data_IF_813751470098
#
_entry.id   IF_813751470098
#
_cell.length_a   1.000
_cell.length_b   1.000
_cell.length_c   1.000
_cell.angle_alpha   90.00
_cell.angle_beta   90.00
_cell.angle_gamma   90.00
#
_symmetry.space_group_name_H-M   'P 1'
#
loop_
_entity.id
_entity.type
_entity.pdbx_description
1 polymer ?
#
# COMPACT_ATOMS: atom_id res chain seq x y z
N UNK A 1 -15.32 23.19 13.01
CA UNK A 1 -15.50 21.88 12.06
C UNK A 1 -14.19 22.37 11.02
N UNK A 2 -13.41 21.26 10.87
CA UNK A 2 -12.29 21.87 10.06
C UNK A 2 -12.86 21.45 8.43
N UNK A 3 -13.53 20.57 8.43
CA UNK A 3 -14.01 20.31 6.92
C UNK A 3 -15.20 21.04 6.84
N UNK A 4 -15.92 21.43 7.22
CA UNK A 4 -16.73 22.27 7.18
C UNK A 4 -16.13 23.84 6.78
N UNK A 5 -14.94 24.01 7.06
CA UNK A 5 -14.53 25.47 7.02
C UNK A 5 -13.66 25.54 5.58
N UNK A 6 -13.15 24.02 5.38
CA UNK A 6 -12.40 23.52 4.04
C UNK A 6 -13.58 23.70 3.14
N UNK A 7 -14.58 22.56 3.42
CA UNK A 7 -15.92 22.88 2.10
C UNK A 7 -16.24 24.54 1.91
N UNK A 8 -16.36 25.20 3.02
CA UNK A 8 -17.01 26.52 2.87
C UNK A 8 -15.45 27.54 1.71
N UNK A 9 -14.44 27.27 2.08
CA UNK A 9 -13.36 27.77 1.47
C UNK A 9 -13.01 27.05 0.14
N UNK A 10 -13.32 25.93 0.04
CA UNK A 10 -13.74 25.15 -1.80
C UNK A 10 -14.54 25.61 -2.40
N UNK A 11 -16.43 25.92 -1.82
CA UNK A 11 -17.17 26.56 -2.57
C UNK A 11 -17.29 27.95 -2.50
N UNK A 12 -16.42 28.77 -2.11
CA UNK A 12 -16.15 30.27 -2.03
C UNK A 12 -14.84 30.54 -3.42
N UNK A 13 -13.96 29.75 -3.39
CA UNK A 13 -12.73 29.41 -4.71
C UNK A 13 -13.62 28.80 -5.83
N UNK A 14 -14.38 27.76 -6.16
CA UNK A 14 -15.25 27.87 -6.89
C UNK A 14 -16.11 28.60 -7.41
N UNK A 15 -17.07 29.39 -6.69
CA UNK A 15 -17.58 30.06 -7.10
C UNK A 15 -16.84 31.11 -7.50
N UNK A 16 -15.75 31.65 -7.09
CA UNK A 16 -14.83 32.36 -7.74
C UNK A 16 -14.33 32.33 -9.00
N UNK A 17 -14.01 31.01 -9.58
CA UNK A 17 -13.72 30.03 -10.94
C UNK A 17 -14.90 29.91 -11.32
N UNK A 18 -16.16 30.40 -11.52
CA UNK A 18 -17.01 30.26 -11.31
C UNK A 18 -18.04 31.53 -12.31
N UNK A 19 -17.56 32.25 -11.58
CA UNK A 19 -17.38 34.19 -12.03
C UNK A 19 -16.66 34.47 -13.13
N UNK A 20 -15.02 33.61 -12.73
CA UNK A 20 -13.82 33.73 -13.60
C UNK A 20 -14.39 32.88 -15.37
N UNK A 21 -14.77 31.86 -15.44
CA UNK A 21 -15.27 31.32 -15.74
C UNK A 21 -16.37 31.58 -16.74
N UNK A 22 -17.38 31.89 -16.37
CA UNK A 22 -18.49 32.60 -16.95
C UNK A 22 -17.65 33.74 -17.43
N UNK A 23 -16.98 34.59 -17.27
CA UNK A 23 -16.54 35.67 -18.15
C UNK A 23 -15.45 35.29 -19.27
N UNK A 24 -15.34 34.17 -19.45
CA UNK A 24 -14.42 33.74 -20.12
C UNK A 24 -14.96 33.19 -21.25
N UNK A 25 -16.05 32.05 -21.06
CA UNK A 25 -16.92 32.16 -21.72
C UNK A 25 -18.11 33.41 -22.50
N UNK A 26 -18.04 34.04 -21.64
CA UNK A 26 -18.61 35.36 -22.26
C UNK A 26 -17.82 35.82 -23.69
N UNK A 27 -16.52 36.22 -23.53
CA UNK A 27 -15.35 36.18 -24.18
C UNK A 27 -15.48 35.43 -25.32
N UNK A 28 -15.55 33.89 -25.00
CA UNK A 28 -15.69 32.66 -26.31
C UNK A 28 -16.95 32.81 -26.77
N UNK A 29 -17.96 33.17 -26.62
CA UNK A 29 -19.34 33.23 -27.14
C UNK A 29 -19.24 34.55 -28.06
N UNK A 30 -18.62 35.56 -27.71
CA UNK A 30 -17.89 36.70 -28.93
C UNK A 30 -17.66 36.79 -29.91
N UNK A 31 -16.63 35.29 -29.58
CA UNK A 31 -15.68 35.43 -30.69
C UNK A 31 -15.60 33.85 -31.61
N UNK A 32 -16.70 33.26 -31.98
CA UNK A 32 -17.13 32.09 -32.75
C UNK A 32 -16.35 30.88 -33.03
N UNK A 33 -15.98 30.43 -31.55
CA UNK A 33 -15.12 28.71 -31.53
C UNK A 33 -16.21 28.16 -30.66
N UNK A 34 -16.64 26.66 -31.14
CA UNK A 34 -17.14 26.31 -30.60
C UNK A 34 -16.08 25.06 -29.59
N UNK A 35 -16.46 24.84 -28.22
CA UNK A 35 -16.13 24.18 -27.43
C UNK A 35 -16.92 22.82 -27.21
N UNK A 36 -16.75 21.60 -27.47
CA UNK A 36 -17.26 20.08 -26.82
C UNK A 36 -17.57 19.93 -25.50
N UNK A 37 -18.15 19.25 -25.03
CA UNK A 37 -18.52 18.81 -23.73
C UNK A 37 -17.60 18.30 -22.91
N UNK A 38 -16.80 18.68 -21.71
CA UNK A 38 -16.55 17.98 -20.76
C UNK A 38 -17.42 17.19 -19.98
N UNK A 39 -17.50 15.98 -19.53
CA UNK A 39 -18.31 15.54 -18.74
C UNK A 39 -17.46 14.44 -17.82
N UNK A 40 -17.09 15.32 -16.46
CA UNK A 40 -16.65 14.26 -15.80
C UNK A 40 -17.33 15.11 -13.98
N UNK A 41 -18.54 14.46 -13.58
CA UNK A 41 -19.47 14.49 -12.53
C UNK A 41 -18.83 13.32 -11.69
N UNK A 42 -18.08 13.23 -10.84
CA UNK A 42 -17.72 12.35 -9.60
C UNK A 42 -16.71 12.87 -8.62
N UNK A 43 -17.21 13.28 -7.50
CA UNK A 43 -16.78 13.28 -5.92
C UNK A 43 -15.26 12.44 -6.13
N UNK A 44 -14.05 13.44 -5.88
CA UNK A 44 -12.87 12.83 -5.63
C UNK A 44 -12.66 13.65 -4.52
N UNK A 45 -11.72 12.89 -3.09
CA UNK A 45 -10.99 13.52 -1.83
C UNK A 45 -10.07 14.51 -3.00
N UNK A 46 -9.70 15.82 -2.29
CA UNK A 46 -8.30 16.51 -2.24
C UNK A 46 -7.28 16.03 -3.36
N UNK A 47 -8.01 16.16 -4.74
CA UNK A 47 -6.99 15.91 -6.01
C UNK A 47 -6.96 16.98 -6.42
N UNK A 48 -5.45 17.53 -5.83
CA UNK A 48 -5.35 18.77 -7.03
C UNK A 48 -4.38 18.51 -7.95
N UNK A 49 -4.79 18.51 -9.37
CA UNK A 49 -4.21 17.71 -10.35
C UNK A 49 -3.58 18.76 -10.63
N UNK A 50 -1.96 18.21 -11.63
CA UNK A 50 -0.84 19.12 -11.50
C UNK A 50 -1.19 19.70 -12.95
N UNK A 51 -2.62 20.34 -12.77
CA UNK A 51 -2.84 20.81 -14.21
C UNK A 51 -2.88 22.54 -13.65
N UNK A 52 -2.51 22.68 -12.49
CA UNK A 52 -2.51 24.38 -12.60
C UNK A 52 -1.58 25.18 -12.81
N UNK A 53 -1.97 26.57 -13.23
CA UNK A 53 -0.63 27.31 -13.74
C UNK A 53 0.21 28.00 -12.67
N UNK A 54 1.73 28.30 -12.80
CA UNK A 54 2.49 28.65 -11.73
C UNK A 54 1.83 29.58 -10.64
N UNK A 55 1.54 30.58 -11.37
CA UNK A 55 0.44 31.63 -10.98
C UNK A 55 -0.94 31.46 -10.07
N UNK A 56 -1.42 30.40 -10.48
CA UNK A 56 -2.75 29.84 -9.21
C UNK A 56 -1.91 29.21 -7.98
N UNK A 57 -1.03 28.13 -8.14
CA UNK A 57 -0.30 27.68 -7.30
C UNK A 57 0.20 28.55 -6.43
N UNK A 58 0.18 29.74 -6.84
CA UNK A 58 1.50 30.90 -5.91
C UNK A 58 0.00 31.68 -5.29
N UNK A 59 -0.59 31.88 -6.09
CA UNK A 59 -1.99 32.57 -5.31
C UNK A 59 -2.61 31.75 -4.15
N UNK A 60 -2.72 30.45 -4.58
CA UNK A 60 -3.21 29.41 -3.71
C UNK A 60 -2.27 29.25 -1.98
N UNK A 61 -0.95 28.98 -2.33
CA UNK A 61 -0.42 29.36 -1.39
C UNK A 61 -0.01 30.29 -0.67
N UNK A 62 -0.37 31.71 -1.05
CA UNK A 62 -0.42 33.11 -0.51
C UNK A 62 -1.28 32.90 0.59
N UNK A 63 -2.89 32.62 0.00
CA UNK A 63 -4.14 32.47 0.98
C UNK A 63 -3.73 31.07 2.20
N UNK A 64 -3.18 29.82 1.27
CA UNK A 64 -3.24 28.79 2.53
C UNK A 64 -2.32 29.62 3.71
N UNK A 65 -1.25 30.01 3.13
CA UNK A 65 -0.40 30.36 4.26
C UNK A 65 -0.97 31.65 5.36
N UNK A 66 -2.13 32.68 4.71
CA UNK A 66 -2.46 33.48 5.68
C UNK A 66 -3.61 32.69 6.10
N UNK A 67 -4.45 32.07 6.04
CA UNK A 67 -5.44 31.32 6.28
C UNK A 67 -4.77 30.19 7.80
N UNK A 68 -3.28 29.66 7.85
CA UNK A 68 -2.61 29.17 8.64
C UNK A 68 -1.68 29.70 10.01
N UNK A 69 -1.83 31.43 9.76
CA UNK A 69 -0.59 32.09 9.82
C UNK A 69 -0.61 32.23 11.14
N UNK A 70 -1.74 32.08 12.25
CA UNK A 70 -2.16 31.87 13.21
C UNK A 70 -1.84 30.24 14.41
N UNK A 71 -0.92 29.18 13.16
CA UNK A 71 -0.83 28.22 14.16
C UNK A 71 0.46 27.92 14.35
N UNK A 72 1.19 27.94 15.18
CA UNK A 72 2.18 27.95 15.72
C UNK A 72 2.88 26.19 16.18
N UNK A 73 2.58 25.55 15.29
CA UNK A 73 2.69 23.95 15.56
C UNK A 73 4.15 23.56 14.71
N UNK A 74 5.40 22.99 14.67
CA UNK A 74 6.30 22.67 13.75
C UNK A 74 6.21 22.08 12.36
N UNK A 75 5.36 20.56 13.06
CA UNK A 75 5.16 19.60 12.20
C UNK A 75 3.85 19.69 11.46
N UNK A 76 2.82 20.86 11.79
CA UNK A 76 2.01 21.07 10.81
C UNK A 76 2.32 21.95 10.21
N UNK A 77 3.06 22.77 9.96
CA UNK A 77 3.73 24.05 9.18
C UNK A 77 4.58 22.89 8.36
N UNK A 78 5.12 22.38 8.47
CA UNK A 78 6.22 20.87 7.84
C UNK A 78 5.30 20.45 7.04
N UNK A 79 4.43 20.07 7.41
CA UNK A 79 3.28 18.70 6.73
C UNK A 79 2.53 20.08 5.48
N UNK A 80 2.17 21.05 5.85
CA UNK A 80 1.58 22.14 5.09
C UNK A 80 2.85 22.59 4.01
N UNK A 81 3.94 22.88 4.49
CA UNK A 81 4.82 23.12 3.51
C UNK A 81 5.19 22.41 2.40
N UNK A 82 5.59 20.73 2.76
CA UNK A 82 5.52 19.83 1.69
C UNK A 82 3.82 19.68 0.85
N UNK A 83 3.24 19.64 1.27
CA UNK A 83 1.59 19.55 0.37
C UNK A 83 1.59 20.59 -0.21
N UNK A 84 2.14 21.78 -0.38
CA UNK A 84 2.25 23.09 -1.10
C UNK A 84 3.69 22.75 -2.22
N UNK A 85 4.49 21.49 -1.65
CA UNK A 85 5.69 21.53 -2.59
C UNK A 85 5.07 20.53 -3.73
N UNK A 86 4.44 19.41 -3.32
CA UNK A 86 3.69 18.79 -4.20
C UNK A 86 2.36 19.14 -5.39
N UNK A 87 2.34 20.07 -5.04
CA UNK A 87 1.19 21.02 -6.16
C UNK A 87 2.48 21.88 -7.12
N UNK A 88 3.60 21.68 -6.87
CA UNK A 88 4.72 22.09 -7.73
C UNK A 88 5.08 20.92 -8.60
N UNK A 89 5.00 19.39 -8.04
CA UNK A 89 4.97 18.46 -8.55
C UNK A 89 4.28 18.46 -10.21
N UNK A 90 4.82 18.51 -11.57
CA UNK A 90 4.66 17.84 -12.98
C UNK A 90 5.16 18.03 -14.02
N UNK A 91 4.97 17.40 -14.95
CA UNK A 91 5.98 17.73 -16.41
C UNK A 91 6.26 18.42 -16.99
N UNK A 92 6.16 19.71 -16.68
CA UNK A 92 6.87 21.10 -16.87
C UNK A 92 7.56 21.72 -15.87
N UNK A 93 8.29 20.51 -14.88
CA UNK A 93 8.60 21.59 -13.51
C UNK A 93 10.33 21.22 -13.22
N UNK A 94 11.14 22.01 -13.19
CA UNK A 94 12.48 22.01 -13.09
C UNK A 94 12.46 21.22 -11.78
N UNK A 95 12.89 19.84 -11.88
CA UNK A 95 13.65 19.49 -10.68
C UNK A 95 14.40 19.72 -10.24
N UNK A 96 15.93 20.46 -10.61
CA UNK A 96 16.55 21.17 -9.48
C UNK A 96 16.26 22.20 -8.79
N UNK A 97 15.04 22.94 -9.48
CA UNK A 97 14.33 24.09 -8.74
C UNK A 97 13.58 23.66 -7.84
N UNK A 98 13.23 22.64 -7.79
CA UNK A 98 12.29 22.08 -6.78
C UNK A 98 13.17 21.30 -5.40
N UNK A 99 14.53 20.94 -6.01
CA UNK A 99 15.45 19.77 -4.92
C UNK A 99 15.94 21.48 -4.33
N UNK A 100 16.44 22.33 -4.99
CA UNK A 100 17.01 23.04 -4.17
C UNK A 100 16.17 23.60 -3.07
N UNK A 101 14.58 24.12 -3.70
CA UNK A 101 13.60 24.58 -2.72
C UNK A 101 13.33 24.09 -1.46
N UNK A 102 13.36 22.52 -1.62
CA UNK A 102 12.46 21.97 -0.69
C UNK A 102 13.11 20.62 -0.25
N UNK A 103 14.48 20.61 -0.52
CA UNK A 103 15.31 19.29 0.00
C UNK A 103 17.16 19.65 0.34
N UNK A 104 17.21 20.57 -0.74
CA UNK A 104 18.69 20.74 -1.05
C UNK A 104 19.36 21.53 1.01
N UNK A 105 19.89 20.88 1.64
CA UNK A 105 20.36 21.32 2.84
C UNK A 105 19.33 21.25 3.62
N UNK A 106 18.13 20.84 3.60
CA UNK A 106 17.07 20.38 4.61
C UNK A 106 17.26 19.02 5.27
N UNK A 107 16.74 18.42 6.67
CA UNK A 107 16.50 17.24 7.05
C UNK A 107 15.20 16.24 6.43
N UNK A 108 15.87 14.87 6.55
CA UNK A 108 14.89 14.24 5.58
C UNK A 108 13.71 13.98 7.42
N UNK A 109 12.47 14.26 6.57
CA UNK A 109 11.00 14.48 7.55
C UNK A 109 10.71 13.05 7.25
N UNK A 110 10.51 12.09 8.27
CA UNK A 110 10.24 10.41 8.20
C UNK A 110 8.69 10.20 8.89
N UNK A 111 8.63 11.46 9.51
CA UNK A 111 7.40 11.34 10.29
C UNK A 111 6.21 12.20 9.90
N UNK A 112 6.35 13.32 8.66
CA UNK A 112 5.93 14.02 8.02
C UNK A 112 4.97 13.58 6.79
N UNK A 113 3.64 13.20 6.84
CA UNK A 113 2.89 12.48 5.78
C UNK A 113 3.41 13.41 4.48
N UNK A 114 3.16 14.31 4.26
CA UNK A 114 3.22 15.28 2.37
C UNK A 114 4.63 15.34 2.63
N UNK A 115 5.75 15.47 3.59
CA UNK A 115 6.93 15.42 3.13
C UNK A 115 7.39 13.64 2.61
N UNK A 116 6.98 13.20 2.99
CA UNK A 116 7.45 11.54 2.58
C UNK A 116 6.90 11.29 1.31
N UNK A 117 5.34 11.60 0.77
CA UNK A 117 4.50 11.97 -0.41
C UNK A 117 5.00 12.62 -1.50
N UNK A 118 5.71 14.19 -0.69
CA UNK A 118 6.46 14.78 -2.02
C UNK A 118 7.81 13.93 -2.58
N UNK A 119 8.46 13.22 -1.26
CA UNK A 119 9.60 12.85 -1.37
C UNK A 119 9.66 11.30 -2.09
N UNK A 120 8.78 10.72 -2.09
CA UNK A 120 8.08 9.18 -3.05
C UNK A 120 7.98 9.96 -4.55
N UNK A 121 7.31 10.96 -4.62
CA UNK A 121 6.93 11.07 -6.19
C UNK A 121 7.80 12.27 -6.87
N UNK A 122 8.68 12.88 -6.11
CA UNK A 122 9.95 13.83 -6.52
C UNK A 122 11.12 12.33 -6.91
N UNK A 123 11.33 11.55 -6.36
CA UNK A 123 12.37 10.47 -6.74
C UNK A 123 11.30 8.51 -7.23
N UNK A 124 10.62 9.03 -7.43
CA UNK A 124 9.16 8.01 -8.34
C UNK A 124 10.30 7.51 -9.08
N UNK A 125 10.69 6.13 -9.38
CA UNK A 125 11.18 5.75 -10.33
C UNK A 125 12.32 5.91 -10.86
N UNK A 126 13.42 6.79 -10.30
CA UNK A 126 14.51 7.30 -10.73
C UNK A 126 15.46 6.49 -10.83
N UNK A 127 15.79 5.25 -9.93
CA UNK A 127 16.78 4.23 -10.92
C UNK A 127 16.46 4.01 -12.32
N UNK A 128 14.88 3.80 -12.68
CA UNK A 128 14.66 3.94 -14.19
C UNK A 128 14.85 4.81 -14.99
N UNK A 129 15.22 6.35 -14.72
CA UNK A 129 15.16 7.09 -15.39
C UNK A 129 17.22 7.60 -15.69
N UNK A 130 17.68 8.13 -15.00
CA UNK A 130 18.83 8.61 -15.33
C UNK A 130 20.06 7.22 -15.23
N UNK A 131 20.17 6.82 -13.99
CA UNK A 131 21.06 5.90 -14.04
C UNK A 131 20.74 4.84 -14.77
N UNK A 132 19.38 4.05 -15.05
CA UNK A 132 19.35 3.04 -15.71
C UNK A 132 19.75 3.05 -17.62
N UNK A 133 19.09 4.52 -17.80
CA UNK A 133 19.20 5.09 -19.07
C UNK A 133 20.76 4.90 -19.31
N UNK A 134 21.87 5.39 -18.54
CA UNK A 134 23.25 5.83 -18.86
C UNK A 134 24.09 4.38 -18.22
N UNK A 135 23.47 3.78 -17.33
CA UNK A 135 24.32 2.92 -16.75
C UNK A 135 23.63 1.01 -16.16
N UNK A 136 22.96 0.88 -16.96
CA UNK A 136 21.83 -0.36 -17.42
C UNK A 136 22.45 -1.32 -16.79
N UNK A 137 23.73 -2.07 -17.77
CA UNK A 137 24.15 -3.00 -17.72
C UNK A 137 25.18 -3.15 -15.89
N UNK A 138 25.61 -1.55 -15.58
CA UNK A 138 26.12 -1.96 -14.12
C UNK A 138 25.74 -1.93 -13.08
N UNK A 139 24.06 -1.09 -13.36
CA UNK A 139 22.83 -1.25 -12.40
C UNK A 139 22.48 -2.13 -12.46
N UNK A 140 22.28 -3.24 -13.35
CA UNK A 140 21.36 -4.64 -13.28
C UNK A 140 22.51 -5.16 -12.18
N UNK A 141 23.86 -5.11 -13.01
CA UNK A 141 25.24 -6.12 -11.98
C UNK A 141 25.38 -5.93 -10.99
N UNK A 142 25.48 -4.72 -10.42
CA UNK A 142 25.55 -3.87 -8.38
C UNK A 142 24.49 -4.49 -7.84
N UNK A 143 22.73 -4.90 -8.73
CA UNK A 143 21.97 -5.08 -7.93
C UNK A 143 22.09 -6.58 -7.50
N UNK A 144 22.14 -7.48 -8.68
CA UNK A 144 22.92 -8.77 -8.90
C UNK A 144 23.50 -9.40 -7.51
N UNK A 145 24.57 -8.66 -7.71
CA UNK A 145 26.10 -8.70 -6.60
C UNK A 145 26.16 -7.93 -5.17
N UNK A 146 24.44 -7.55 -5.20
CA UNK A 146 24.07 -6.68 -3.66
C UNK A 146 25.12 -6.00 -3.17
N UNK A 147 25.90 -5.04 -4.35
CA UNK A 147 26.91 -4.00 -3.93
C UNK A 147 26.46 -2.66 -3.19
N UNK A 148 25.86 -2.52 -2.30
CA UNK A 148 25.22 -1.65 -1.88
C UNK A 148 26.25 -0.54 -1.86
N UNK A 149 27.26 0.21 -1.50
CA UNK A 149 28.22 0.90 -1.50
C UNK A 149 28.27 1.71 -2.83
N UNK A 150 28.56 0.67 -3.64
CA UNK A 150 28.78 1.11 -5.36
C UNK A 150 27.38 1.59 -5.47
N UNK A 151 26.53 0.75 -5.17
CA UNK A 151 25.21 1.46 -6.19
C UNK A 151 24.72 3.07 -5.27
N UNK A 152 25.05 3.44 -4.42
CA UNK A 152 24.90 4.60 -4.09
C UNK A 152 25.70 5.23 -4.37
N UNK A 153 27.31 5.09 -5.07
CA UNK A 153 28.12 5.67 -5.54
C UNK A 153 27.79 5.73 -6.93
N UNK A 154 27.10 5.24 -7.78
CA UNK A 154 26.26 5.06 -8.79
C UNK A 154 25.58 6.24 -8.85
N UNK A 155 24.38 6.38 -7.52
CA UNK A 155 23.30 7.35 -7.69
C UNK A 155 23.61 8.61 -7.38
N UNK A 156 24.78 8.86 -6.41
CA UNK A 156 25.76 9.80 -6.36
C UNK A 156 26.15 10.76 -7.24
N UNK A 157 26.28 9.96 -8.71
CA UNK A 157 26.76 11.31 -9.42
C UNK A 157 25.71 12.12 -10.08
N UNK A 158 24.81 11.67 -9.61
CA UNK A 158 23.41 13.01 -10.00
C UNK A 158 23.45 13.90 -8.92
N UNK A 159 23.68 15.26 -9.38
CA UNK A 159 23.65 16.43 -7.91
C UNK A 159 22.49 16.40 -7.00
N UNK A 160 21.05 15.58 -7.62
CA UNK A 160 20.21 15.60 -6.40
C UNK A 160 20.22 14.55 -5.47
N UNK A 161 21.46 13.67 -5.80
CA UNK A 161 21.73 12.57 -4.69
C UNK A 161 22.78 12.65 -3.95
N UNK A 162 23.72 13.61 -4.25
CA UNK A 162 24.96 13.73 -3.03
C UNK A 162 24.68 14.04 -1.84
N UNK A 163 23.60 14.03 -1.48
CA UNK A 163 23.32 13.94 0.41
C UNK A 163 23.72 12.48 0.35
N UNK A 164 24.46 11.97 1.37
CA UNK A 164 24.19 10.58 1.84
C UNK A 164 22.70 9.82 2.30
N UNK A 165 22.23 10.73 3.18
CA UNK A 165 20.60 10.41 3.99
C UNK A 165 19.89 10.34 2.63
N UNK A 166 19.78 11.31 1.55
CA UNK A 166 19.08 11.21 0.51
C UNK A 166 19.07 9.81 -0.45
N UNK A 167 20.57 9.48 -0.66
CA UNK A 167 20.77 8.85 -1.88
C UNK A 167 20.38 7.33 -1.01
N UNK A 168 20.72 6.70 0.05
CA UNK A 168 20.73 5.71 0.80
C UNK A 168 19.10 5.85 0.65
N UNK A 169 18.34 6.69 0.99
CA UNK A 169 16.90 6.44 1.01
C UNK A 169 15.96 6.32 -0.06
N UNK A 170 16.71 6.82 -1.03
CA UNK A 170 15.89 6.81 -2.69
C UNK A 170 16.64 5.38 -3.38
N UNK A 171 17.93 5.02 -2.83
CA UNK A 171 17.99 3.57 -3.02
C UNK A 171 17.11 2.69 -2.69
N UNK A 172 16.56 2.46 -1.44
CA UNK A 172 16.25 1.67 -1.07
C UNK A 172 14.90 1.31 -0.80
N UNK A 173 13.99 2.71 -1.07
CA UNK A 173 12.28 3.11 -1.92
C UNK A 173 12.54 2.63 -3.43
N UNK A 174 13.42 2.77 -4.47
CA UNK A 174 13.28 2.55 -5.54
C UNK A 174 13.72 0.72 -5.85
N UNK A 175 14.20 0.26 -4.98
CA UNK A 175 14.36 -1.32 -5.44
C UNK A 175 13.43 -1.79 -4.76
N UNK A 176 12.99 -1.84 -3.72
CA UNK A 176 11.71 -2.17 -3.29
C UNK A 176 10.37 -2.05 -4.08
N UNK A 177 10.11 -0.61 -4.53
CA UNK A 177 8.80 -0.43 -5.38
C UNK A 177 9.25 -1.38 -6.24
N UNK A 178 10.31 -1.29 -6.81
CA UNK A 178 11.09 -1.75 -8.23
C UNK A 178 11.53 -3.77 -8.11
N UNK A 179 11.16 -4.31 -6.78
CA UNK A 179 11.40 -5.61 -6.50
C UNK A 179 10.90 -6.91 -7.35
N UNK A 180 9.58 -6.34 -8.31
CA UNK A 180 8.60 -7.47 -9.27
C UNK A 180 8.86 -6.70 -10.65
N UNK A 181 9.51 -6.33 -10.40
CA UNK A 181 10.61 -5.51 -11.53
C UNK A 181 11.51 -6.51 -12.60
N UNK A 182 10.97 -7.41 -13.78
CA UNK A 182 12.23 -8.42 -14.52
C UNK A 182 13.34 -8.24 -14.69
N UNK A 183 13.68 -6.78 -14.77
CA UNK A 183 14.67 -6.36 -15.04
C UNK A 183 16.04 -6.37 -13.92
N UNK A 184 15.61 -6.32 -12.56
CA UNK A 184 16.52 -6.56 -10.93
C UNK A 184 16.50 -7.94 -10.37
N UNK A 185 17.62 -8.65 -9.93
CA UNK A 185 17.25 -9.95 -9.40
C UNK A 185 16.66 -9.44 -7.99
N UNK A 186 15.71 -9.79 -7.79
CA UNK A 186 15.12 -9.89 -6.27
C UNK A 186 15.76 -10.69 -5.38
N UNK A 187 16.81 -11.49 -5.70
CA UNK A 187 17.45 -11.64 -4.66
C UNK A 187 18.82 -10.65 -4.04
N UNK A 188 19.12 -10.04 -4.98
CA UNK A 188 20.08 -8.84 -5.15
C UNK A 188 19.26 -8.10 -4.16
N UNK A 189 18.43 -7.57 -4.54
CA UNK A 189 17.12 -6.81 -3.68
C UNK A 189 17.23 -6.76 -2.45
N UNK A 190 17.12 -8.06 -1.98
CA UNK A 190 16.60 -8.59 -0.88
C UNK A 190 18.26 -8.26 0.17
N UNK A 191 19.71 -8.84 -0.55
CA UNK A 191 20.85 -8.34 0.03
C UNK A 191 20.73 -7.32 0.00
N UNK A 192 20.45 -6.38 -1.23
CA UNK A 192 21.16 -5.01 -0.73
C UNK A 192 20.37 -4.29 0.62
N UNK A 193 18.63 -4.47 0.90
CA UNK A 193 18.22 -3.85 1.85
C UNK A 193 18.52 -4.38 3.20
N UNK A 194 19.30 -6.00 2.77
CA UNK A 194 20.26 -6.68 4.38
C UNK A 194 20.79 -5.94 4.56
N UNK A 195 22.11 -5.21 3.75
CA UNK A 195 23.10 -4.40 4.50
C UNK A 195 22.54 -3.14 4.58
N UNK A 196 21.67 -2.81 4.13
CA UNK A 196 20.91 -1.74 4.73
C UNK A 196 20.67 -1.47 6.15
N UNK A 197 19.91 -2.53 6.17
CA UNK A 197 19.47 -2.76 7.49
C UNK A 197 20.63 -3.14 8.89
N UNK A 198 21.54 -3.85 8.41
CA UNK A 198 22.52 -4.49 9.25
C UNK A 198 23.70 -3.10 9.39
N UNK A 199 23.64 -2.53 8.42
CA UNK A 199 24.83 -1.55 8.04
C UNK A 199 24.72 -0.27 7.88
N UNK A 200 23.80 0.31 8.03
CA UNK A 200 23.36 1.99 7.62
C UNK A 200 23.73 2.57 9.18
N UNK A 201 24.10 3.79 8.64
CA UNK A 201 24.71 4.73 9.56
C UNK A 201 23.74 5.05 10.46
N UNK A 202 22.05 5.40 9.38
CA UNK A 202 20.99 6.22 9.84
C UNK A 202 19.91 4.89 10.23
N UNK A 203 19.79 5.39 11.43
CA UNK A 203 18.56 4.51 12.54
C UNK A 203 17.55 4.13 11.86
N UNK A 204 17.23 5.16 11.25
CA UNK A 204 15.95 5.18 10.60
C UNK A 204 15.45 4.20 9.56
N UNK A 205 16.67 4.81 8.48
CA UNK A 205 16.96 3.47 7.14
C UNK A 205 16.95 1.34 7.69
N UNK A 206 18.04 1.73 8.80
CA UNK A 206 17.93 0.06 9.32
C UNK A 206 16.36 -0.57 9.57
N UNK A 207 15.77 0.99 10.30
CA UNK A 207 14.08 0.09 10.22
C UNK A 207 13.40 0.30 8.99
N UNK A 208 13.57 0.90 8.19
CA UNK A 208 12.75 0.98 6.98
C UNK A 208 12.83 -0.23 6.26
N UNK A 209 14.48 -0.33 6.37
CA UNK A 209 15.08 -1.20 5.44
C UNK A 209 14.36 -3.08 6.23
N UNK A 210 14.32 -2.87 7.46
CA UNK A 210 14.03 -4.33 8.04
C UNK A 210 12.52 -4.39 7.58
N UNK A 211 11.95 -3.26 7.67
CA UNK A 211 10.51 -3.36 7.21
C UNK A 211 10.34 -3.68 6.05
N UNK A 212 10.75 -3.38 5.48
CA UNK A 212 10.86 -3.61 3.40
C UNK A 212 11.08 -5.33 4.05
N UNK A 213 11.95 -5.36 4.08
CA UNK A 213 12.65 -6.89 3.99
C UNK A 213 11.70 -7.91 4.57
N UNK A 214 11.15 -7.71 5.62
CA UNK A 214 9.88 -8.37 6.46
C UNK A 214 8.38 -8.71 4.88
N UNK A 215 8.31 -7.59 4.43
CA UNK A 215 7.07 -7.30 3.63
C UNK A 215 7.25 -8.41 2.48
N UNK A 216 9.20 -8.17 1.97
CA UNK A 216 9.18 -8.94 0.28
C UNK A 216 9.25 -10.48 0.86
N UNK A 217 9.25 -11.17 2.47
CA UNK A 217 9.94 -12.59 2.64
C UNK A 217 8.51 -13.12 3.52
N UNK A 218 8.23 -12.41 4.45
CA UNK A 218 7.27 -13.18 5.69
C UNK A 218 5.51 -12.81 5.37
N UNK A 219 5.11 -11.78 4.29
CA UNK A 219 4.33 -11.74 3.35
C UNK A 219 3.77 -12.16 2.11
N UNK A 220 5.18 -12.62 1.33
CA UNK A 220 5.04 -12.82 -0.13
C UNK A 220 4.13 -14.17 -0.18
N UNK A 221 3.53 -14.17 -1.36
CA UNK A 221 3.14 -15.67 -1.91
C UNK A 221 3.73 -16.67 -1.52
N UNK A 222 3.57 -17.78 -1.15
CA UNK A 222 4.67 -18.88 -0.87
C UNK A 222 5.38 -18.78 0.37
N UNK A 223 4.74 -17.85 1.27
CA UNK A 223 5.29 -17.52 2.94
C UNK A 223 4.27 -18.06 3.81
N UNK A 224 5.43 -18.49 5.14
CA UNK A 224 4.57 -18.75 5.76
C UNK A 224 3.33 -17.50 6.99
N UNK A 225 2.46 -17.76 7.32
CA UNK A 225 2.01 -16.61 8.50
C UNK A 225 2.21 -16.63 9.42
N UNK A 226 2.94 -15.14 9.78
CA UNK A 226 3.16 -15.54 11.31
C UNK A 226 2.57 -15.62 12.13
N UNK A 227 2.87 -16.27 13.32
CA UNK A 227 2.02 -17.18 14.61
C UNK A 227 2.01 -15.73 15.58
N UNK A 228 0.25 -15.89 15.69
CA UNK A 228 -0.44 -14.94 16.39
C UNK A 228 -1.76 -16.23 17.25
N UNK A 229 -1.83 -15.37 18.90
CA UNK A 229 -2.78 -15.96 19.47
C UNK A 229 -3.88 -15.59 19.18
N UNK A 230 -4.95 -16.40 18.87
CA UNK A 230 -6.49 -16.93 18.67
C UNK A 230 -7.20 -16.86 19.46
N UNK A 231 -8.33 -16.02 19.80
CA UNK A 231 -9.05 -16.72 20.56
C UNK A 231 -10.45 -16.98 20.62
N UNK A 232 -11.12 -18.49 20.58
CA UNK A 232 -12.55 -18.49 19.95
C UNK A 232 -13.71 -17.48 20.82
N UNK A 233 -15.08 -17.77 20.69
CA UNK A 233 -16.22 -17.02 21.15
C UNK A 233 -16.15 -17.51 22.74
N UNK A 234 -15.74 -18.51 22.86
CA UNK A 234 -15.76 -19.40 23.97
C UNK A 234 -14.68 -19.13 25.38
N UNK A 235 -13.27 -18.38 24.51
CA UNK A 235 -12.39 -17.65 25.36
C UNK A 235 -11.28 -18.24 25.22
N UNK A 236 -11.41 -19.87 25.12
CA UNK A 236 -10.44 -20.59 25.01
C UNK A 236 -9.25 -20.09 23.59
N UNK A 237 -8.06 -20.35 23.57
CA UNK A 237 -7.24 -20.48 22.71
C UNK A 237 -7.20 -21.59 21.34
N UNK A 238 -7.67 -21.07 20.06
CA UNK A 238 -7.54 -21.51 19.09
C UNK A 238 -6.38 -22.21 18.50
N UNK A 239 -6.11 -23.52 18.13
CA UNK A 239 -4.72 -24.38 17.91
C UNK A 239 -4.62 -23.59 16.22
N UNK A 240 -3.90 -22.48 16.16
CA UNK A 240 -3.91 -22.06 14.65
C UNK A 240 -3.74 -22.89 13.59
N UNK A 241 -2.62 -23.76 14.15
CA UNK A 241 -2.05 -25.27 13.13
C UNK A 241 -3.57 -26.14 12.87
N UNK A 242 -4.34 -26.54 13.84
CA UNK A 242 -5.39 -26.63 13.20
C UNK A 242 -6.46 -26.43 12.14
N UNK A 243 -6.22 -24.67 12.82
CA UNK A 243 -7.81 -24.45 11.95
C UNK A 243 -6.80 -23.81 10.60
N UNK A 244 -5.66 -23.84 10.37
CA UNK A 244 -5.40 -23.66 9.10
C UNK A 244 -4.93 -24.57 8.11
N UNK A 245 -4.79 -25.88 9.06
CA UNK A 245 -4.56 -27.05 7.96
C UNK A 245 -5.65 -27.08 6.48
N UNK A 246 -5.08 -27.20 5.48
CA UNK A 246 -5.79 -27.02 4.23
C UNK A 246 -6.00 -26.10 4.21
N UNK A 247 -6.85 -25.16 2.64
CA UNK A 247 -7.26 -24.38 2.33
C UNK A 247 -8.28 -23.52 3.15
N UNK A 248 -7.58 -21.97 3.58
CA UNK A 248 -8.44 -21.20 4.30
C UNK A 248 -8.65 -19.63 4.58
N UNK A 249 -9.77 -19.84 3.64
CA UNK A 249 -10.24 -18.05 3.39
C UNK A 249 -9.68 -17.47 5.07
N UNK A 250 -9.19 -16.46 5.40
CA UNK A 250 -9.01 -15.62 6.33
C UNK A 250 -9.43 -14.52 6.19
N UNK A 251 -10.48 -13.65 7.04
CA UNK A 251 -11.11 -12.33 6.82
C UNK A 251 -10.71 -12.09 8.51
N UNK A 252 -10.13 -10.27 8.32
CA UNK A 252 -10.02 -9.75 9.52
C UNK A 252 -10.70 -8.44 9.28
N UNK A 253 -11.93 -8.61 10.70
CA UNK A 253 -12.88 -7.96 10.06
C UNK A 253 -12.93 -6.54 11.84
N UNK A 254 -13.80 -6.21 11.36
CA UNK A 254 -14.70 -5.49 12.71
C UNK A 254 -16.08 -5.36 12.35
N UNK A 255 -16.78 -5.57 13.58
CA UNK A 255 -18.21 -5.42 13.58
C UNK A 255 -19.09 -4.03 13.30
N UNK A 256 -19.86 -3.87 13.09
CA UNK A 256 -21.22 -2.77 13.14
C UNK A 256 -19.84 -2.01 11.79
N UNK A 257 -19.39 -2.11 10.98
CA UNK A 257 -18.93 -1.35 9.96
C UNK A 257 -19.58 -1.77 8.35
N UNK A 258 -20.04 -1.06 7.82
CA UNK A 258 -21.02 -1.59 6.30
C UNK A 258 -19.82 -2.24 5.73
N UNK A 259 -18.73 -1.26 5.66
CA UNK A 259 -17.83 -2.10 4.50
C UNK A 259 -17.24 -3.67 4.56
N UNK A 260 -17.36 -3.58 5.98
CA UNK A 260 -16.82 -5.22 6.67
C UNK A 260 -17.69 -5.99 6.51
N UNK A 261 -19.16 -5.67 6.85
CA UNK A 261 -20.52 -6.65 6.80
C UNK A 261 -20.67 -6.88 5.51
N UNK A 262 -20.57 -5.69 4.31
CA UNK A 262 -20.58 -6.76 2.82
C UNK A 262 -19.73 -7.77 2.32
N UNK A 263 -18.25 -7.13 2.97
CA UNK A 263 -17.63 -8.19 2.83
C UNK A 263 -17.52 -9.58 3.19
N UNK A 264 -17.82 -9.41 4.66
CA UNK A 264 -18.22 -10.92 5.50
C UNK A 264 -19.34 -11.74 4.63
N UNK A 265 -20.38 -10.88 4.00
CA UNK A 265 -21.56 -11.57 3.36
C UNK A 265 -20.78 -12.19 2.06
N UNK A 266 -20.10 -11.40 1.45
CA UNK A 266 -19.68 -12.02 -0.17
C UNK A 266 -18.62 -13.51 0.66
N UNK A 267 -17.84 -13.73 1.77
CA UNK A 267 -16.81 -14.56 2.36
C UNK A 267 -17.50 -15.70 2.20
N UNK A 268 -19.27 -15.56 3.04
CA UNK A 268 -19.99 -16.32 3.28
C UNK A 268 -20.26 -16.98 1.99
N UNK A 269 -20.95 -16.26 0.96
CA UNK A 269 -21.72 -16.98 -0.39
C UNK A 269 -20.09 -17.63 -0.98
N UNK A 270 -18.88 -17.07 -0.33
CA UNK A 270 -17.69 -18.27 -1.44
C UNK A 270 -17.24 -19.66 -0.46
N UNK A 271 -17.88 -19.52 1.04
CA UNK A 271 -17.78 -20.59 1.60
C UNK A 271 -18.96 -21.46 0.95
N UNK A 272 -19.78 -21.04 0.88
CA UNK A 272 -21.09 -21.95 0.19
C UNK A 272 -20.82 -22.42 -0.52
N UNK A 273 -20.21 -21.37 -2.06
CA UNK A 273 -20.35 -22.03 -3.07
C UNK A 273 -18.57 -23.17 -3.59
N UNK A 274 -18.06 -23.19 -2.24
CA UNK A 274 -16.56 -23.73 -2.35
C UNK A 274 -16.72 -24.55 -1.39
N UNK A 275 -17.61 -24.96 -0.44
CA UNK A 275 -18.13 -26.13 0.80
C UNK A 275 -17.04 -26.89 0.32
N UNK A 276 -16.36 -27.59 1.49
CA UNK A 276 -15.47 -28.73 1.36
C UNK A 276 -14.66 -28.34 0.80
N UNK A 277 -13.97 -27.45 0.15
CA UNK A 277 -12.69 -27.03 -0.49
C UNK A 277 -12.01 -26.10 0.56
N UNK A 278 -12.54 -24.91 0.97
CA UNK A 278 -12.59 -24.00 1.71
C UNK A 278 -12.89 -23.87 3.34
N UNK A 279 -12.02 -23.82 4.08
CA UNK A 279 -12.88 -23.36 5.41
C UNK A 279 -12.37 -21.53 5.87
N UNK A 280 -13.61 -21.23 6.34
CA UNK A 280 -13.94 -19.71 6.48
C UNK A 280 -12.92 -19.77 7.82
N UNK A 281 -12.68 -18.54 7.75
CA UNK A 281 -11.98 -18.09 9.55
C UNK A 281 -12.28 -16.33 9.71
N UNK A 282 -12.98 -15.92 10.11
CA UNK A 282 -12.88 -14.48 10.74
C UNK A 282 -12.09 -14.58 12.12
N UNK A 283 -11.37 -12.75 12.11
CA UNK A 283 -10.22 -12.76 13.07
C UNK A 283 -11.09 -11.45 13.23
N UNK A 284 -12.06 -10.93 14.30
CA UNK A 284 -12.43 -9.59 14.73
C UNK A 284 -11.88 -8.77 15.37
N UNK A 285 -11.62 -7.71 15.37
CA UNK A 285 -10.77 -6.63 16.23
C UNK A 285 -11.89 -5.79 17.00
N UNK A 286 -11.17 -5.33 18.05
CA UNK A 286 -11.50 -4.51 18.73
C UNK A 286 -13.05 -5.01 19.71
N UNK A 287 -13.01 -6.44 19.66
CA UNK A 287 -13.44 -7.37 20.91
C UNK A 287 -13.42 -8.35 21.55
N UNK A 288 -13.93 -8.79 22.95
CA UNK A 288 -13.82 -9.58 23.70
C UNK A 288 -14.42 -10.83 22.95
N UNK A 289 -14.16 -12.23 23.76
CA UNK A 289 -14.57 -12.94 23.56
C UNK A 289 -16.32 -13.53 23.44
N UNK A 290 -16.19 -13.00 24.93
CA UNK A 290 -17.53 -12.73 25.56
C UNK A 290 -18.76 -11.90 24.24
N UNK A 291 -18.02 -10.58 23.91
CA UNK A 291 -18.49 -9.80 23.08
C UNK A 291 -18.85 -9.89 21.53
N UNK A 292 -18.16 -11.13 21.67
CA UNK A 292 -18.31 -11.90 20.07
C UNK A 292 -19.37 -13.01 20.25
N UNK A 293 -19.04 -13.66 21.48
CA UNK A 293 -20.19 -14.86 21.56
C UNK A 293 -21.99 -14.20 21.81
N UNK A 294 -22.33 -13.29 22.14
CA UNK A 294 -23.19 -12.45 22.42
C UNK A 294 -24.02 -11.92 21.07
N UNK A 295 -22.74 -11.58 20.16
CA UNK A 295 -23.08 -11.15 18.86
C UNK A 295 -22.99 -12.47 18.04
N UNK A 296 -22.59 -13.25 18.11
CA UNK A 296 -22.98 -14.59 17.42
C UNK A 296 -24.39 -15.42 18.11
N UNK A 297 -24.86 -14.31 18.82
CA UNK A 297 -26.61 -15.10 19.28
C UNK A 297 -27.26 -16.04 19.23
N UNK A 298 -25.94 -17.30 19.38
CA UNK A 298 -26.69 -18.74 19.07
C UNK A 298 -27.28 -18.96 18.00
N UNK A 299 -27.16 -18.04 17.15
CA UNK A 299 -27.29 -18.55 15.55
C UNK A 299 -26.17 -19.04 15.08
N UNK A 300 -26.48 -20.10 14.24
CA UNK A 300 -25.07 -20.73 13.43
C UNK A 300 -24.51 -19.30 11.97
N UNK A 301 -23.80 -19.53 12.25
CA UNK A 301 -22.80 -18.52 11.64
C UNK A 301 -21.78 -18.99 10.84
N UNK A 302 -21.71 -19.18 9.13
CA UNK A 302 -20.59 -20.14 8.65
C UNK A 302 -19.34 -19.86 8.80
N UNK A 303 -18.81 -20.57 9.44
CA UNK A 303 -16.68 -20.22 9.18
C UNK A 303 -16.51 -20.35 11.39
N UNK A 304 -15.34 -20.64 11.49
CA UNK A 304 -15.04 -19.81 12.77
C UNK A 304 -14.81 -18.83 12.81
N UNK A 305 -15.13 -18.51 14.09
CA UNK A 305 -15.13 -16.80 14.12
C UNK A 305 -14.07 -16.91 15.33
N UNK A 306 -13.08 -15.89 15.88
CA UNK A 306 -11.94 -15.11 16.37
C UNK A 306 -12.07 -14.22 16.84
N UNK A 307 -11.04 -13.27 17.72
CA UNK A 307 -10.65 -12.73 18.34
C UNK A 307 -8.94 -12.91 18.43
N UNK A 308 -8.24 -11.66 18.25
CA UNK A 308 -6.96 -12.04 18.86
C UNK A 308 -6.61 -11.57 20.30
N UNK A 309 -5.95 -12.99 20.92
CA UNK A 309 -5.49 -12.42 22.14
C UNK A 309 -4.61 -11.28 22.66
N UNK A 310 -3.49 -10.78 21.66
CA UNK A 310 -3.40 -9.28 21.51
C UNK A 310 -3.27 -8.73 20.42
N UNK A 311 -4.02 -7.59 20.00
CA UNK A 311 -4.86 -7.04 19.07
C UNK A 311 -2.83 -6.32 18.41
N UNK A 312 -2.17 -5.78 19.42
CA UNK A 312 -1.66 -5.21 18.79
C UNK A 312 -0.31 -5.61 17.56
N UNK A 313 -0.04 -7.14 18.91
CA UNK A 313 0.79 -8.43 17.89
C UNK A 313 0.18 -8.76 16.54
N UNK A 314 -1.12 -9.25 16.63
CA UNK A 314 -1.78 -9.00 15.68
C UNK A 314 -1.26 -8.86 14.11
N UNK A 315 -2.03 -6.98 14.60
CA UNK A 315 -2.06 -6.11 13.95
C UNK A 315 -0.51 -6.18 13.08
N UNK A 316 0.53 -5.96 13.81
CA UNK A 316 2.01 -6.09 13.26
C UNK A 316 2.42 -6.93 12.69
N UNK A 317 2.07 -8.34 13.45
CA UNK A 317 2.75 -9.48 12.69
C UNK A 317 2.01 -9.88 11.34
N UNK A 318 0.86 -9.48 10.64
CA UNK A 318 0.09 -9.61 9.78
C UNK A 318 -0.24 -8.45 9.26
N UNK A 319 0.69 -7.24 9.39
CA UNK A 319 0.38 -5.95 8.88
C UNK A 319 -0.97 -5.30 8.49
N UNK A 320 -1.60 -5.61 8.96
CA UNK A 320 -3.55 -5.21 9.01
C UNK A 320 -2.84 -3.90 9.02
N UNK A 321 -2.58 -3.13 7.74
CA UNK A 321 -3.17 -1.56 7.96
C UNK A 321 -4.77 -1.04 7.56
N UNK A 322 -5.84 -2.03 7.17
CA UNK A 322 -6.74 -1.45 6.83
C UNK A 322 -7.45 -2.59 7.50
N UNK A 323 -8.94 -2.37 7.57
CA UNK A 323 -9.56 -3.41 7.59
C UNK A 323 -11.01 -3.56 6.66
N UNK A 324 -11.80 -4.25 6.28
CA UNK A 324 -11.27 -5.38 6.26
C UNK A 324 -10.15 -5.94 5.32
N UNK A 325 -9.04 -7.05 6.00
CA UNK A 325 -8.40 -7.72 5.12
C UNK A 325 -8.32 -9.35 5.11
N UNK A 326 -8.13 -9.60 3.97
CA UNK A 326 -8.00 -11.06 3.62
C UNK A 326 -7.00 -12.04 3.12
N UNK A 327 -6.65 -12.87 3.65
CA UNK A 327 -5.72 -13.63 3.79
C UNK A 327 -6.34 -15.04 2.99
N UNK A 328 -5.88 -15.62 1.83
CA UNK A 328 -5.71 -16.84 1.03
C UNK A 328 -4.30 -17.90 1.69
N UNK A 329 -4.81 -19.10 2.50
CA UNK A 329 -3.44 -19.54 2.67
C UNK A 329 -4.17 -21.39 2.24
N UNK A 330 -3.16 -21.92 2.32
CA UNK A 330 -2.99 -23.30 2.03
C UNK A 330 -2.41 -23.94 3.72
N UNK A 331 -2.53 -24.62 4.01
CA UNK A 331 -1.92 -24.53 5.68
C UNK A 331 -1.94 -23.34 6.12
N UNK A 332 -0.66 -23.06 6.59
CA UNK A 332 -0.29 -21.53 7.36
C UNK A 332 0.14 -20.91 6.09
N UNK A 333 0.73 -21.33 4.68
CA UNK A 333 1.11 -21.14 3.55
C UNK A 333 0.25 -19.81 2.76
N UNK A 334 0.73 -18.40 2.99
CA UNK A 334 0.03 -17.57 2.12
C UNK A 334 -0.38 -17.90 0.33
N UNK A 335 -1.05 -18.56 -0.19
CA UNK A 335 -1.45 -18.73 -1.50
C UNK A 335 -1.31 -17.77 -2.76
N UNK A 336 -1.75 -15.86 -2.45
CA UNK A 336 -2.10 -15.08 -2.88
C UNK A 336 -1.03 -13.98 -2.38
N UNK A 337 -1.53 -12.67 -2.51
CA UNK A 337 -1.19 -11.59 -2.05
C UNK A 337 -2.43 -11.17 -0.73
N UNK A 338 -1.55 -10.36 0.29
CA UNK A 338 -2.55 -10.27 1.39
C UNK A 338 -3.13 -8.79 0.91
N UNK A 339 -4.54 -8.98 1.10
CA UNK A 339 -5.48 -7.84 0.89
C UNK A 339 -6.44 -8.11 -0.27
N UNK A 340 -6.40 -9.35 -0.85
CA UNK A 340 -6.98 -9.79 -2.50
C UNK A 340 -8.93 -9.86 -1.79
N UNK A 341 -9.46 -8.74 -1.97
CA UNK A 341 -10.85 -8.79 -1.97
C UNK A 341 -11.95 -10.22 -2.22
N UNK A 342 -12.56 -10.48 -1.71
CA UNK A 342 -13.62 -11.55 -2.17
C UNK A 342 -14.57 -10.73 -3.83
N UNK A 343 -14.81 -9.17 -3.07
CA UNK A 343 -15.54 -9.05 -4.65
C UNK A 343 -14.99 -8.20 -5.63
N UNK A 344 -13.42 -8.36 -5.36
CA UNK A 344 -11.85 -8.06 -6.74
C UNK A 344 -11.53 -9.33 -7.32
N UNK A 345 -11.99 -10.77 -7.05
CA UNK A 345 -10.94 -11.52 -7.50
C UNK A 345 -10.42 -12.70 -6.84
N UNK A 346 -10.61 -13.02 -5.54
CA UNK A 346 -10.71 -13.94 -4.73
C UNK A 346 -11.45 -15.63 -5.32
N UNK A 347 -12.17 -14.92 -5.86
CA UNK A 347 -13.30 -16.56 -6.62
C UNK A 347 -12.68 -17.28 -7.66
N UNK A 348 -11.89 -16.13 -8.36
CA UNK A 348 -10.86 -17.01 -9.44
C UNK A 348 -9.62 -18.13 -8.77
N UNK A 349 -8.84 -17.40 -7.75
CA UNK A 349 -8.06 -17.99 -6.65
C UNK A 349 -8.37 -19.57 -6.67
N UNK A 350 -9.75 -19.20 -6.00
CA UNK A 350 -10.17 -20.13 -4.99
C UNK A 350 -10.81 -21.36 -6.25
N UNK A 351 -11.33 -20.82 -7.58
CA UNK A 351 -11.50 -21.98 -8.18
C UNK A 351 -10.18 -22.39 -9.19
N UNK A 352 -8.87 -21.27 -9.34
CA UNK A 352 -7.33 -22.13 -9.93
C UNK A 352 -7.39 -23.19 -9.41
N UNK A 353 -7.46 -23.20 -7.33
CA UNK A 353 -6.81 -24.30 -6.25
C UNK A 353 -7.41 -25.11 -6.16
N UNK A 354 -9.21 -25.22 -6.62
CA UNK A 354 -9.76 -26.53 -6.73
C UNK A 354 -9.58 -26.86 -8.22
N UNK A 355 -8.87 -26.33 -9.16
CA UNK A 355 -9.28 -27.12 -10.34
C UNK A 355 -7.99 -28.18 -10.28
N UNK A 356 -6.24 -27.14 -9.74
CA UNK A 356 -5.26 -27.93 -9.36
C UNK A 356 -5.61 -29.48 -8.43
N UNK A 357 -6.41 -29.15 -7.50
CA UNK A 357 -6.21 -30.05 -6.35
C UNK A 357 -7.10 -31.19 -7.49
N UNK A 358 -8.34 -30.73 -8.07
CA UNK A 358 -9.10 -31.95 -8.71
C UNK A 358 -8.23 -32.67 -9.44
N UNK A 359 -7.25 -32.09 -10.79
CA UNK A 359 -6.34 -32.32 -11.33
C UNK A 359 -5.18 -33.45 -10.33
N UNK A 360 -4.38 -32.90 -9.32
CA UNK A 360 -3.84 -33.99 -8.41
C UNK A 360 -4.31 -35.13 -7.89
N UNK A 361 -5.37 -34.98 -7.66
CA UNK A 361 -6.73 -36.12 -7.29
C UNK A 361 -7.04 -37.13 -8.28
N UNK A 362 -6.76 -36.54 -9.65
CA UNK A 362 -7.23 -37.20 -10.57
C UNK A 362 -5.83 -38.00 -10.87
N UNK A 363 -4.48 -37.99 -10.80
CA UNK A 363 -3.13 -38.62 -10.95
C UNK A 363 -2.65 -39.36 -9.86
N UNK A 364 -4.14 -39.67 -8.99
CA UNK A 364 -4.10 -41.06 -7.81
C UNK A 364 -4.91 -41.97 -8.19
N UNK A 365 -4.59 -43.27 -9.70
CA UNK A 365 -5.36 -43.76 -10.30
C UNK A 365 -5.50 -45.41 -8.35
N UNK A 366 -6.67 -44.87 -9.04
CA UNK A 366 -7.04 -46.46 -7.60
C UNK A 366 -6.12 -47.26 -8.39
N UNK A 367 -5.38 -48.28 -7.08
CA UNK A 367 -5.49 -49.71 -6.90
C UNK A 367 -4.63 -50.27 -8.53
N UNK A 368 -3.57 -50.07 -8.57
CA UNK A 368 -3.32 -51.16 -9.46
C UNK A 368 -1.65 -51.46 -9.00
N UNK A 369 -1.57 -52.38 -8.06
CA UNK A 369 -0.66 -53.03 -7.36
C UNK A 369 0.51 -53.29 -8.40
N UNK A 370 1.36 -53.41 -7.93
CA UNK A 370 3.15 -53.83 -8.94
C UNK A 370 2.43 -55.13 -9.93
N UNK A 371 2.76 -54.87 -11.24
CA UNK A 371 2.25 -55.98 -11.95
C UNK A 371 3.14 -57.64 -11.45
N UNK A 372 2.88 -59.14 -11.19
CA UNK A 372 3.92 -59.73 -11.03
C UNK A 372 4.54 -60.09 -11.78
N UNK A 373 6.19 -60.26 -10.98
CA UNK A 373 7.33 -60.71 -12.11
C UNK A 373 6.65 -61.68 -12.63
N UNK A 374 7.37 -62.03 -13.64
CA UNK A 374 7.21 -63.03 -14.61
C UNK A 374 8.77 -63.31 -14.84
#
# INVERSE_FOLDING_TARGET
DLNQRLDAFLAEDLATDQAGAMEAVAKARSGGTTLERDTSGAARGLFLSPTWEQSRVDSFTEKLRKFYAGVEDPWFRQDVEYGLAGLHLGPRTNDRELFNRFLKGKPVLYDVPEYTRFFSNFYGDFILGAPFRNHAAQLIRLVREARTDSLKTLLASNDLLADARINELVLIINLYTNHANALFDAGGIRRVLADVRDRSTFPEHRLIAANMLWDLTAMAPGSTLPEVDLLGADGHALVTDSLLRGTTCLLVTTLNNPYCEQEMLAMAQLGEEYRGHAKLLYVVLGRTPDELARWLGGKPQPGTWAVPADRQELLDSWRIKHVPTFFLLDGRTLSGPAGMKPSSGLGAQLHRLRTEREREGRIRPDGLGPPPKR
#
